data_IF_803803182557
#
_entry.id   IF_803803182557
#
_cell.length_a   1.000
_cell.length_b   1.000
_cell.length_c   1.000
_cell.angle_alpha   90.00
_cell.angle_beta   90.00
_cell.angle_gamma   90.00
#
_symmetry.space_group_name_H-M   'P 1'
#
loop_
_entity.id
_entity.type
_entity.pdbx_description
1 polymer ?
#
# COMPACT_ATOMS: atom_id res chain seq x y z
N UNK A 1 -26.34 16.43 23.72
CA UNK A 1 -25.06 16.62 23.12
C UNK A 1 -25.14 15.29 22.72
N UNK A 2 -24.92 14.40 21.79
CA UNK A 2 -24.39 13.06 21.59
C UNK A 2 -22.87 13.18 21.44
N UNK A 3 -22.06 12.31 22.60
CA UNK A 3 -21.06 12.32 22.60
C UNK A 3 -20.25 10.73 21.63
N UNK A 4 -20.82 10.88 20.24
CA UNK A 4 -20.26 9.47 19.58
C UNK A 4 -19.11 9.90 19.97
N UNK A 5 -18.35 8.93 20.17
CA UNK A 5 -17.30 8.51 20.23
C UNK A 5 -16.57 8.21 19.22
N UNK A 6 -15.54 9.20 18.07
CA UNK A 6 -15.24 9.22 16.87
C UNK A 6 -14.69 7.42 16.59
N UNK A 7 -14.78 6.59 15.82
CA UNK A 7 -14.60 4.92 15.62
C UNK A 7 -12.93 5.06 15.50
N UNK A 8 -12.45 3.51 15.24
CA UNK A 8 -11.34 3.39 15.24
C UNK A 8 -10.82 3.32 13.31
N UNK A 9 -12.05 3.78 12.66
CA UNK A 9 -11.41 3.96 10.88
C UNK A 9 -11.36 5.17 10.98
N UNK A 10 -12.79 6.02 11.57
CA UNK A 10 -12.52 7.34 11.73
C UNK A 10 -11.34 8.19 12.15
N UNK A 11 -10.97 7.98 13.00
CA UNK A 11 -9.45 8.20 13.51
C UNK A 11 -7.87 7.74 12.74
N UNK A 12 -8.12 6.37 12.13
CA UNK A 12 -7.06 6.04 11.30
C UNK A 12 -7.39 6.83 9.76
N UNK A 13 -8.52 7.06 8.91
CA UNK A 13 -8.74 8.11 8.52
C UNK A 13 -8.12 9.63 8.25
N UNK A 14 -7.99 10.13 9.92
CA UNK A 14 -7.32 11.41 10.17
C UNK A 14 -6.07 11.18 9.37
N UNK A 15 -5.03 10.63 9.77
CA UNK A 15 -4.05 10.47 9.48
C UNK A 15 -3.67 9.85 8.18
N UNK A 16 -4.40 8.31 7.37
CA UNK A 16 -4.25 7.75 6.53
C UNK A 16 -5.35 8.55 5.38
N UNK A 17 -4.96 8.35 4.25
CA UNK A 17 -5.75 8.16 3.26
C UNK A 17 -5.59 6.63 2.53
N UNK A 18 -6.63 6.04 2.02
CA UNK A 18 -7.23 4.75 1.82
C UNK A 18 -7.67 5.06 0.37
N UNK A 19 -7.19 4.82 -0.84
CA UNK A 19 -7.29 4.95 -2.53
C UNK A 19 -7.30 3.52 -3.24
N UNK A 20 -8.41 3.41 -4.10
CA UNK A 20 -8.54 2.74 -5.59
C UNK A 20 -7.23 3.04 -5.84
N UNK A 21 -6.43 2.14 -6.72
CA UNK A 21 -5.55 2.24 -7.41
C UNK A 21 -5.97 2.56 -8.86
N UNK A 22 -5.94 3.34 -9.53
CA UNK A 22 -6.33 3.71 -11.15
C UNK A 22 -5.46 4.17 -11.95
N UNK A 23 -4.42 4.62 -11.59
CA UNK A 23 -3.36 5.01 -11.98
C UNK A 23 -1.95 4.07 -12.26
N UNK A 24 -1.02 4.43 -12.97
CA UNK A 24 0.25 3.47 -13.15
C UNK A 24 1.67 4.05 -12.31
N UNK A 25 1.66 5.17 -11.81
CA UNK A 25 2.08 5.81 -10.77
C UNK A 25 1.64 5.05 -9.27
N UNK A 26 0.16 4.90 -8.86
CA UNK A 26 -0.34 4.45 -7.56
C UNK A 26 0.40 3.34 -8.05
N UNK A 27 -0.05 2.11 -9.14
CA UNK A 27 0.59 0.74 -8.97
C UNK A 27 1.67 0.75 -8.64
N UNK A 28 2.93 1.46 -9.25
CA UNK A 28 4.03 1.30 -9.11
C UNK A 28 4.48 1.60 -7.53
N UNK A 29 3.85 2.10 -6.67
CA UNK A 29 3.83 2.28 -5.39
C UNK A 29 3.50 1.26 -5.15
N UNK A 30 2.52 0.82 -4.31
CA UNK A 30 2.05 -0.70 -4.48
C UNK A 30 2.81 -1.72 -4.25
N UNK A 31 3.92 -1.91 -5.97
CA UNK A 31 4.58 -2.65 -6.20
C UNK A 31 6.13 -2.39 -5.18
N UNK A 32 6.38 -1.05 -4.54
CA UNK A 32 7.08 -0.82 -3.97
C UNK A 32 7.09 -0.74 -2.81
N UNK A 33 5.87 -0.87 -2.12
CA UNK A 33 5.59 -1.43 -0.90
C UNK A 33 5.77 -2.91 -0.44
N UNK A 34 5.35 -3.52 -1.76
CA UNK A 34 5.13 -5.03 -1.49
C UNK A 34 6.99 -5.71 -1.83
N UNK A 35 7.99 -5.00 -2.71
CA UNK A 35 9.19 -5.23 -2.87
C UNK A 35 9.69 -4.76 -1.25
N UNK A 36 9.71 -3.77 -0.27
CA UNK A 36 10.64 -3.56 0.85
C UNK A 36 9.77 -4.67 1.86
N UNK A 37 8.48 -4.92 1.79
CA UNK A 37 7.90 -6.05 2.91
C UNK A 37 8.47 -7.50 2.20
N UNK A 38 8.09 -7.68 1.27
CA UNK A 38 8.53 -9.10 0.66
C UNK A 38 10.17 -10.12 0.29
N UNK A 39 10.38 -8.92 -0.09
CA UNK A 39 11.93 -8.98 -0.28
C UNK A 39 13.29 -8.94 1.10
N UNK A 40 12.80 -7.28 1.06
CA UNK A 40 13.97 -6.54 2.09
C UNK A 40 13.40 -7.08 3.73
N UNK A 41 12.35 -7.15 4.29
CA UNK A 41 12.14 -7.21 4.96
C UNK A 41 11.62 -8.58 5.80
N UNK A 42 11.07 -9.40 5.06
CA UNK A 42 10.63 -10.48 5.13
C UNK A 42 10.99 -12.04 5.16
N UNK A 43 11.95 -11.50 3.48
CA UNK A 43 12.43 -12.69 2.21
C UNK A 43 12.18 -13.54 2.35
N UNK A 44 10.65 -13.65 1.63
CA UNK A 44 9.90 -14.33 1.31
C UNK A 44 9.93 -14.35 -0.41
N UNK A 45 10.60 -13.52 -1.01
CA UNK A 45 11.13 -13.74 -2.21
C UNK A 45 12.69 -12.91 -2.30
N UNK A 46 13.35 -13.96 -3.70
CA UNK A 46 14.45 -12.66 -3.80
C UNK A 46 14.64 -11.43 -4.26
N UNK A 47 14.86 -10.73 -3.67
CA UNK A 47 15.37 -9.28 -4.78
C UNK A 47 15.70 -9.40 -6.19
N UNK A 48 16.50 -10.79 -6.11
CA UNK A 48 17.17 -10.58 -7.68
C UNK A 48 16.26 -10.75 -8.52
N UNK A 49 15.06 -11.11 -8.34
CA UNK A 49 13.60 -11.54 -9.30
C UNK A 49 12.70 -10.18 -9.98
N UNK A 50 13.35 -9.00 -8.71
CA UNK A 50 12.89 -7.96 -9.25
C UNK A 50 13.83 -6.59 -9.06
N UNK A 51 14.88 -6.18 -9.90
CA UNK A 51 15.68 -5.74 -10.19
C UNK A 51 15.38 -3.99 -10.38
N UNK A 52 14.14 -3.84 -10.48
CA UNK A 52 13.72 -2.15 -10.49
C UNK A 52 12.53 -2.20 -8.86
N UNK A 53 13.28 -3.02 -8.16
CA UNK A 53 12.47 -3.02 -6.95
C UNK A 53 10.82 -2.96 -6.64
N UNK A 54 10.47 -3.34 -7.82
CA UNK A 54 8.88 -3.35 -7.93
C UNK A 54 8.51 -5.22 -7.43
N UNK A 55 7.87 -5.46 -6.65
CA UNK A 55 7.34 -7.16 -6.79
C UNK A 55 6.05 -7.02 -7.22
N UNK A 56 5.92 -8.19 -7.98
CA UNK A 56 4.44 -8.47 -9.19
C UNK A 56 4.54 -9.89 -9.39
N UNK A 57 3.34 -10.53 -9.26
CA UNK A 57 3.19 -11.85 -9.70
C UNK A 57 1.88 -11.64 -10.35
N UNK A 58 1.80 -12.97 -11.53
CA UNK A 58 0.88 -13.19 -12.11
C UNK A 58 -0.56 -12.79 -12.06
N UNK A 59 -1.23 -12.48 -10.76
CA UNK A 59 -2.58 -12.19 -9.90
C UNK A 59 -2.78 -10.44 -10.22
N UNK A 60 -1.36 -9.84 -10.78
CA UNK A 60 -1.54 -8.53 -10.62
C UNK A 60 -2.44 -7.67 -11.95
N UNK A 61 -2.31 -8.10 -12.96
CA UNK A 61 -2.84 -7.68 -13.96
C UNK A 61 -4.54 -7.69 -14.00
N UNK A 62 -5.23 -8.63 -13.27
CA UNK A 62 -6.68 -8.79 -12.70
C UNK A 62 -6.93 -8.42 -11.57
N UNK A 63 -6.15 -7.69 -10.40
CA UNK A 63 -6.74 -7.31 -9.35
C UNK A 63 -7.01 -5.92 -9.02
N UNK A 64 -7.51 -5.78 -8.31
CA UNK A 64 -7.78 -4.65 -7.65
C UNK A 64 -6.73 -4.10 -7.01
N UNK A 65 -6.48 -3.03 -7.00
CA UNK A 65 -5.03 -2.95 -5.30
C UNK A 65 -5.52 -1.34 -4.80
N UNK A 66 -5.00 -1.38 -3.34
CA UNK A 66 -5.78 0.07 -2.62
C UNK A 66 -4.56 0.32 -2.05
N UNK A 67 -3.95 1.45 -1.89
CA UNK A 67 -2.90 2.27 -1.61
C UNK A 67 -3.41 2.78 -0.19
N UNK A 68 -2.44 2.43 0.98
CA UNK A 68 -2.44 3.73 1.84
C UNK A 68 -1.47 4.61 2.13
N UNK A 69 -1.55 5.48 2.13
CA UNK A 69 -1.10 6.84 2.51
C UNK A 69 -0.76 7.46 3.59
N UNK A 70 0.25 8.09 4.17
CA UNK A 70 0.14 8.61 4.81
C UNK A 70 0.12 10.26 4.78
N UNK A 71 -0.82 10.92 5.29
CA UNK A 71 -1.42 12.06 4.36
C UNK A 71 0.01 13.37 4.76
N UNK A 72 0.29 13.32 5.59
CA UNK A 72 1.20 14.37 5.84
C UNK A 72 2.70 14.43 5.18
N UNK A 73 3.02 13.22 4.98
CA UNK A 73 4.20 12.53 4.64
C UNK A 73 4.12 12.50 3.10
N UNK A 74 2.85 12.32 2.61
CA UNK A 74 2.58 11.75 0.94
C UNK A 74 3.15 9.98 1.36
N UNK A 75 3.84 9.40 1.74
CA UNK A 75 4.38 8.44 1.67
C UNK A 75 3.77 7.35 1.98
N UNK A 76 3.49 6.16 1.07
CA UNK A 76 2.83 4.93 0.96
C UNK A 76 3.34 4.42 2.52
N UNK A 77 2.46 3.61 3.12
CA UNK A 77 2.27 3.18 4.54
C UNK A 77 1.94 1.80 4.29
N UNK A 78 0.92 1.49 3.72
CA UNK A 78 0.58 -0.28 3.19
C UNK A 78 -0.40 0.10 1.94
N UNK A 79 -0.13 -1.17 1.77
CA UNK A 79 -1.36 -1.49 0.25
C UNK A 79 -2.28 -3.34 0.76
N UNK A 80 -2.97 -3.09 -0.46
CA UNK A 80 -4.00 -4.64 -0.08
C UNK A 80 -4.37 -5.13 -1.46
N UNK A 81 -4.12 -6.21 -1.84
CA UNK A 81 -4.20 -6.23 -3.46
C UNK A 81 -5.47 -7.62 -3.12
#
# INVERSE_FOLDING_TARGET
>A
MNNEKESLAERFLQYFQVELVTSAEDKRAVFEVRYRVYCEEFRYESGENFPDKAETDEYDERSLHCLIRHKSSGRAAGCVR
#
